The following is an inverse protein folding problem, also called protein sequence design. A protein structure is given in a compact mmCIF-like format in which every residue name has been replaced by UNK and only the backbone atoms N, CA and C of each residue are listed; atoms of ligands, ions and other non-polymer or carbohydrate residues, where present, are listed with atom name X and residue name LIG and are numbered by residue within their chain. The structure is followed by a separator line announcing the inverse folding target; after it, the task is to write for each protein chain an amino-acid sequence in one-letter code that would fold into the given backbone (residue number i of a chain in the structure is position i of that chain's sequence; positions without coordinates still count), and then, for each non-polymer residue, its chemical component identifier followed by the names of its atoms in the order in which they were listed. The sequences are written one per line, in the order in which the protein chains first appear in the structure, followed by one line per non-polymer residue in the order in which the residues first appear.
data_IF_712362500948
#
_entry.id   IF_712362500948
#
_cell.length_a   1.000
_cell.length_b   1.000
_cell.length_c   1.000
_cell.angle_alpha   90.00
_cell.angle_beta   90.00
_cell.angle_gamma   90.00
#
_symmetry.space_group_name_H-M   'P 1'
#
loop_
_entity.id
_entity.type
_entity.pdbx_description
1 polymer ?
#
# COMPACT_ATOMS: atom_id res chain seq x y z
N UNK A 1 -5.87 2.64 6.24
CA UNK A 1 -4.79 1.14 6.27
C UNK A 1 -4.55 0.18 7.38
N UNK A 2 -4.59 1.06 8.53
CA UNK A 2 -5.08 0.67 9.70
C UNK A 2 -5.46 -0.20 10.01
N UNK A 3 -6.64 -0.31 9.75
CA UNK A 3 -7.88 -1.09 9.61
C UNK A 3 -7.57 -2.43 8.63
N UNK A 4 -7.05 -2.69 8.10
CA UNK A 4 -5.90 -3.55 7.17
C UNK A 4 -4.93 -4.70 8.18
N UNK A 5 -3.98 -3.35 8.71
CA UNK A 5 -3.00 -3.55 9.58
C UNK A 5 -3.40 -4.39 11.04
N UNK A 6 -4.22 -4.03 11.64
CA UNK A 6 -5.44 -4.35 12.64
C UNK A 6 -6.09 -5.82 12.41
N UNK A 7 -6.33 -6.18 11.34
CA UNK A 7 -6.99 -7.31 10.85
C UNK A 7 -5.84 -8.46 10.81
N UNK A 8 -4.38 -8.40 10.36
CA UNK A 8 -3.30 -9.35 9.94
C UNK A 8 -2.84 -9.48 11.27
N UNK A 9 -2.44 -8.32 11.78
CA UNK A 9 -2.43 -8.76 13.38
C UNK A 9 -2.86 -9.50 14.54
N UNK A 10 -3.93 -9.13 14.73
CA UNK A 10 -5.29 -10.18 15.31
C UNK A 10 -5.88 -11.31 14.49
N UNK A 11 -5.63 -11.56 13.35
CA UNK A 11 -6.05 -13.01 12.78
C UNK A 11 -4.62 -13.85 13.13
N UNK A 12 -3.40 -13.09 12.21
CA UNK A 12 -2.09 -14.07 13.23
C UNK A 12 -1.55 -14.24 14.53
N UNK A 13 -2.13 -13.37 15.55
CA UNK A 13 -2.14 -13.82 16.68
C UNK A 13 -2.91 -15.04 17.20
N UNK A 14 -4.15 -14.25 16.74
CA UNK A 14 -5.35 -15.69 16.69
C UNK A 14 -4.98 -16.82 16.21
N UNK A 15 -4.46 -17.22 15.38
CA UNK A 15 -4.11 -18.57 14.74
C UNK A 15 -2.49 -18.99 15.61
N UNK A 16 -2.35 -18.49 16.26
CA UNK A 16 -0.93 -18.80 16.60
C UNK A 16 0.09 -18.59 15.82
N UNK A 17 0.13 -17.31 15.21
CA UNK A 17 1.31 -17.17 14.47
C UNK A 17 2.05 -15.63 15.15
N UNK A 18 3.24 -15.31 15.02
CA UNK A 18 4.07 -14.51 15.39
C UNK A 18 4.32 -13.35 14.49
N UNK A 19 3.48 -11.82 14.59
CA UNK A 19 3.53 -11.01 13.80
C UNK A 19 4.77 -9.82 14.00
N UNK A 20 5.36 -9.04 12.40
CA UNK A 20 5.93 -8.01 12.93
C UNK A 20 5.26 -6.96 12.15
N UNK A 21 5.32 -5.92 13.04
CA UNK A 21 5.75 -5.00 11.69
C UNK A 21 6.80 -4.42 10.95
N UNK A 22 6.84 -3.63 10.02
CA UNK A 22 7.54 -3.11 9.18
C UNK A 22 7.53 -1.82 9.49
N UNK A 23 8.02 -0.88 9.99
CA UNK A 23 8.20 0.41 9.71
C UNK A 23 8.60 0.90 8.36
N UNK A 24 8.03 2.00 8.33
CA UNK A 24 8.14 2.70 6.57
C UNK A 24 8.15 2.08 5.43
N UNK A 25 7.61 0.75 5.34
CA UNK A 25 7.29 0.12 4.08
C UNK A 25 8.49 -0.52 3.86
N UNK A 26 8.73 -0.21 2.41
CA UNK A 26 10.11 -1.38 2.40
C UNK A 26 11.48 -0.64 2.60
N UNK A 27 11.55 0.65 3.35
CA UNK A 27 12.44 1.33 3.49
C UNK A 27 12.77 0.63 4.66
N UNK A 28 12.18 0.58 5.85
CA UNK A 28 12.29 -0.27 7.09
C UNK A 28 12.31 -1.53 6.95
N UNK A 29 12.56 -2.29 6.01
CA UNK A 29 12.47 -3.74 5.31
C UNK A 29 14.08 -3.42 5.20
N UNK A 30 14.65 -2.84 4.47
CA UNK A 30 16.17 -2.29 3.69
C UNK A 30 16.71 -2.05 5.25
N UNK A 31 16.71 -1.32 6.04
CA UNK A 31 17.21 -0.61 6.90
C UNK A 31 17.28 -1.95 8.33
N UNK A 32 16.04 -2.69 8.36
CA UNK A 32 16.29 -3.42 9.25
C UNK A 32 16.37 -3.05 10.60
N UNK A 33 16.90 -3.86 11.88
CA UNK A 33 17.11 -3.45 13.48
C UNK A 33 15.81 -2.83 13.82
N UNK A 34 15.38 -2.14 14.48
CA UNK A 34 14.32 -1.44 15.34
C UNK A 34 13.35 -1.60 14.40
N UNK A 35 13.17 -1.54 12.96
CA UNK A 35 12.44 -0.94 12.22
C UNK A 35 11.50 -2.14 11.82
N UNK A 36 12.17 -3.49 12.62
CA UNK A 36 11.13 -4.42 12.44
C UNK A 36 10.70 -4.83 13.69
N UNK A 37 9.39 -5.11 14.38
CA UNK A 37 9.20 -5.17 15.91
C UNK A 37 7.89 -5.99 15.96
N UNK A 38 7.81 -7.07 16.64
CA UNK A 38 7.27 -7.79 17.30
C UNK A 38 5.91 -6.93 17.15
N UNK A 39 4.66 -7.56 16.88
CA UNK A 39 3.25 -7.02 17.10
C UNK A 39 3.05 -7.71 18.43
N UNK A 40 1.98 -7.05 19.63
CA UNK A 40 1.21 -7.87 20.09
C UNK A 40 -0.53 -7.57 20.07
N UNK A 41 -0.98 -8.00 20.78
CA UNK A 41 -2.66 -7.79 20.83
C UNK A 41 -3.01 -5.95 20.92
N UNK A 42 -2.18 -5.60 22.17
CA UNK A 42 -2.49 -3.88 22.30
C UNK A 42 -1.91 -3.08 21.31
N UNK A 43 -0.91 -3.70 20.59
CA UNK A 43 -0.06 -2.47 19.58
C UNK A 43 -0.91 -2.12 18.50
N UNK A 44 -2.16 -2.79 17.99
CA UNK A 44 -3.12 -2.04 17.09
C UNK A 44 -4.34 -2.07 17.55
N UNK A 45 -4.51 -1.60 18.92
CA UNK A 45 -5.61 -0.87 19.19
C UNK A 45 -6.55 0.58 19.01
N UNK A 46 -7.35 0.58 19.15
CA UNK A 46 -7.48 2.02 18.71
C UNK A 46 -6.33 2.77 17.56
N UNK A 47 -6.42 2.08 16.92
CA UNK A 47 -6.33 2.59 15.23
C UNK A 47 -6.97 2.26 13.84
N UNK A 48 -8.42 1.98 14.13
CA UNK A 48 -9.25 1.68 13.77
C UNK A 48 -9.89 2.82 12.87
N UNK A 49 -10.42 3.48 13.54
CA UNK A 49 -10.55 5.16 13.21
C UNK A 49 -9.47 6.41 12.55
N UNK A 50 -8.24 5.78 12.40
CA UNK A 50 -6.98 7.18 12.53
C UNK A 50 -6.98 6.61 10.71
N UNK A 51 -7.00 7.88 10.31
CA UNK A 51 -6.43 7.72 8.78
C UNK A 51 -4.79 7.43 8.89
N UNK A 52 -4.50 7.12 7.24
CA UNK A 52 -3.18 6.79 6.94
C UNK A 52 -2.48 5.46 7.66
N UNK A 53 -1.55 4.83 7.82
CA UNK A 53 -0.75 4.17 8.17
C UNK A 53 0.09 4.14 9.87
N UNK A 54 -0.14 3.61 10.61
CA UNK A 54 0.52 3.79 12.02
C UNK A 54 2.06 3.65 11.94
N UNK A 55 2.22 2.46 10.88
CA UNK A 55 3.54 2.05 10.44
C UNK A 55 4.06 2.70 9.51
N UNK A 56 4.01 3.93 9.44
CA UNK A 56 4.32 4.75 8.20
C UNK A 56 4.43 3.63 6.95
N UNK A 57 4.46 5.17 5.75
CA UNK A 57 4.85 4.19 4.30
C UNK A 57 6.06 5.44 3.59
N UNK A 58 7.15 4.96 3.18
CA UNK A 58 8.49 5.72 2.34
C UNK A 58 8.50 4.58 1.18
N UNK A 59 8.53 5.59 0.61
CA UNK A 59 9.18 5.39 -1.12
C UNK A 59 10.75 4.60 -0.83
N UNK A 60 10.68 3.72 -1.31
CA UNK A 60 12.08 3.22 -1.35
C UNK A 60 13.16 2.81 -2.78
N UNK A 61 14.14 4.01 -2.59
CA UNK A 61 14.45 3.41 -4.23
C UNK A 61 15.59 2.52 -4.07
N UNK A 62 15.98 2.50 -2.65
CA UNK A 62 16.89 1.23 -2.40
C UNK A 62 16.52 -0.24 -2.62
N UNK A 63 14.93 -0.67 -2.73
CA UNK A 63 14.90 -1.68 -2.73
C UNK A 63 14.16 -1.97 -4.17
N UNK A 64 14.41 -0.65 -5.25
CA UNK A 64 14.56 -1.01 -6.50
C UNK A 64 15.58 -1.49 -6.97
N UNK A 65 16.62 -1.69 -6.31
CA UNK A 65 17.98 -2.28 -6.51
C UNK A 65 18.06 -3.42 -5.71
N UNK A 66 18.92 -4.41 -6.36
CA UNK A 66 19.19 -5.95 -6.02
C UNK A 66 20.11 -6.15 -4.89
N UNK A 67 20.97 -4.69 -4.57
CA UNK A 67 21.81 -4.80 -3.29
C UNK A 67 20.54 -4.23 -2.05
N UNK A 68 19.89 -3.64 -2.40
CA UNK A 68 18.83 -2.96 -1.26
C UNK A 68 17.79 -4.29 -0.89
N UNK A 69 17.43 -4.86 -2.08
CA UNK A 69 16.73 -6.30 -2.18
C UNK A 69 17.24 -7.59 -0.66
N UNK A 70 18.77 -7.29 -1.35
CA UNK A 70 19.91 -8.74 -0.88
C UNK A 70 19.77 -7.96 0.86
N UNK A 71 19.71 -6.51 1.39
CA UNK A 71 19.67 -6.18 2.61
C UNK A 71 18.10 -6.60 3.54
N UNK A 72 16.94 -6.19 2.56
CA UNK A 72 15.86 -6.44 3.24
C UNK A 72 15.57 -8.11 3.08
N UNK A 73 15.94 -8.94 2.11
CA UNK A 73 16.19 -10.32 2.64
C UNK A 73 17.20 -10.88 3.87
N UNK A 74 17.84 -10.36 4.03
CA UNK A 74 18.56 -10.57 4.97
C UNK A 74 18.13 -10.20 6.65
N UNK A 75 17.86 -9.06 6.95
CA UNK A 75 16.60 -9.07 7.88
C UNK A 75 15.86 -9.11 8.09
N UNK A 76 15.17 -10.04 6.91
CA UNK A 76 14.03 -10.96 7.36
C UNK A 76 14.12 -12.30 7.70
N UNK A 77 15.34 -12.60 7.26
CA UNK A 77 15.91 -13.99 7.73
C UNK A 77 16.68 -13.98 8.90
N UNK A 78 16.63 -12.69 9.86
CA UNK A 78 17.34 -12.69 10.95
C UNK A 78 16.56 -13.17 11.94
N UNK A 79 14.94 -12.88 11.44
CA UNK A 79 13.89 -12.85 12.39
C UNK A 79 13.18 -14.01 11.67
N UNK A 80 13.55 -15.10 11.23
CA UNK A 80 12.88 -16.04 10.21
C UNK A 80 12.01 -15.32 9.79
N UNK A 81 11.62 -14.20 9.01
CA UNK A 81 10.37 -14.02 8.89
C UNK A 81 9.99 -14.50 7.40
N UNK A 82 8.97 -15.55 6.33
CA UNK A 82 8.75 -15.94 5.08
C UNK A 82 7.49 -15.53 4.69
N UNK A 83 7.13 -15.23 5.75
CA UNK A 83 5.38 -14.79 5.35
C UNK A 83 5.44 -13.57 5.17
N UNK A 84 5.54 -12.73 4.15
CA UNK A 84 5.16 -11.08 3.80
C UNK A 84 3.54 -11.15 3.06
N UNK A 85 2.98 -10.10 3.95
CA UNK A 85 1.96 -9.07 3.88
C UNK A 85 2.18 -7.73 3.49
N UNK A 86 1.63 -7.30 2.71
CA UNK A 86 2.41 -6.14 1.55
C UNK A 86 0.88 -5.49 1.19
N UNK A 87 0.76 -3.79 2.09
CA UNK A 87 -0.52 -3.50 1.83
C UNK A 87 0.20 -2.28 0.95
N UNK A 88 -0.64 -1.63 0.34
CA UNK A 88 -0.28 -0.73 -0.78
C UNK A 88 -0.82 -0.58 -2.44
N UNK A 89 -0.27 0.37 -3.26
CA UNK A 89 -0.64 0.43 -4.21
C UNK A 89 0.05 -0.29 -5.11
N UNK A 90 -0.16 -0.34 -6.67
CA UNK A 90 0.19 -0.97 -7.87
C UNK A 90 1.76 -0.82 -7.55
N UNK A 91 2.51 -0.18 -7.59
CA UNK A 91 3.61 0.16 -7.24
C UNK A 91 4.71 -1.06 -6.48
N UNK A 92 3.68 -0.99 -5.03
CA UNK A 92 4.16 -1.82 -3.57
C UNK A 92 3.78 -3.53 -4.21
N UNK A 93 3.04 -3.96 -4.71
CA UNK A 93 2.56 -5.06 -4.74
C UNK A 93 3.50 -5.52 -6.37
N UNK A 94 3.98 -4.89 -7.46
CA UNK A 94 4.99 -5.06 -8.31
C UNK A 94 6.18 -5.89 -7.72
N UNK A 95 6.15 -4.61 -7.16
CA UNK A 95 7.93 -4.52 -5.83
C UNK A 95 7.88 -6.12 -5.01
N UNK A 96 6.74 -6.31 -4.65
CA UNK A 96 6.62 -7.84 -3.65
C UNK A 96 6.60 -8.31 -4.72
N UNK A 97 6.12 -8.90 -5.68
CA UNK A 97 5.81 -9.98 -6.96
C UNK A 97 7.51 -10.24 -7.44
N UNK A 98 8.38 -9.12 -7.58
CA UNK A 98 9.71 -9.24 -8.38
C UNK A 98 10.50 -9.50 -6.68
N UNK A 99 10.16 -9.02 -5.92
CA UNK A 99 11.27 -9.82 -4.64
C UNK A 99 10.70 -11.08 -4.21
N UNK A 100 9.54 -11.77 -4.50
CA UNK A 100 8.87 -12.80 -4.74
C UNK A 100 10.43 -13.69 -5.69
N UNK A 101 9.99 -13.58 -6.61
CA UNK A 101 10.76 -14.17 -7.76
C UNK A 101 11.90 -14.33 -7.63
N UNK A 102 12.75 -13.35 -7.50
CA UNK A 102 13.96 -13.62 -7.03
C UNK A 102 14.32 -13.90 -5.58
N UNK A 103 13.43 -14.14 -4.58
CA UNK A 103 13.84 -14.93 -3.29
C UNK A 103 15.03 -15.96 -3.53
N UNK A 104 15.11 -16.57 -3.71
CA UNK A 104 15.88 -17.79 -3.87
C UNK A 104 17.43 -17.48 -4.25
N UNK A 105 17.54 -16.38 -5.57
CA UNK A 105 18.57 -15.93 -5.51
C UNK A 105 19.49 -15.39 -4.61
N UNK A 106 18.70 -14.37 -4.28
CA UNK A 106 18.91 -13.48 -2.94
C UNK A 106 19.61 -14.65 -1.85
N UNK A 107 18.97 -15.88 -1.59
CA UNK A 107 19.09 -16.42 -0.51
C UNK A 107 20.71 -17.11 -0.58
N UNK A 108 20.94 -17.45 -2.13
CA UNK A 108 22.20 -18.35 -2.48
C UNK A 108 23.38 -17.26 -2.33
N UNK A 109 22.95 -15.92 -2.71
CA UNK A 109 24.28 -14.68 -2.65
C UNK A 109 24.25 -14.66 -1.39
N UNK A 110 23.39 -14.62 0.23
CA UNK A 110 23.75 -14.14 1.02
C UNK A 110 24.63 -15.24 1.61
N UNK A 111 23.83 -16.89 1.48
CA UNK A 111 25.09 -17.87 1.98
C UNK A 111 26.57 -18.09 1.30
N UNK A 112 26.74 -17.35 -0.11
CA UNK A 112 28.22 -17.26 -0.76
C UNK A 112 28.88 -15.85 -0.04
N UNK A 113 27.92 -15.35 0.71
CA UNK A 113 29.05 -13.81 0.90
C UNK A 113 28.77 -14.48 3.06
N UNK A 114 28.63 -15.81 3.37
CA UNK A 114 28.82 -15.93 5.01
C UNK A 114 27.40 -15.30 5.44
N UNK A 115 26.50 -14.41 5.07
CA UNK A 115 25.95 -13.92 5.47
C UNK A 115 24.39 -14.40 6.72
N UNK A 116 24.26 -16.14 6.08
CA UNK A 116 23.81 -16.68 6.31
C UNK A 116 23.98 -18.12 5.92
N UNK A 117 23.79 -19.25 7.20
CA UNK A 117 23.99 -20.59 6.80
C UNK A 117 23.21 -21.05 5.55
N UNK A 118 24.00 -22.43 4.90
CA UNK A 118 23.25 -23.06 4.20
C UNK A 118 22.25 -23.72 4.35
N UNK A 119 22.29 -24.73 5.22
CA UNK A 119 20.96 -25.09 6.17
C UNK A 119 19.48 -24.21 6.17
N UNK A 120 20.12 -22.47 6.51
CA UNK A 120 18.82 -21.60 6.48
C UNK A 120 18.19 -21.34 5.33
N UNK A 121 18.80 -21.48 4.38
CA UNK A 121 19.13 -21.22 2.47
C UNK A 121 17.35 -22.51 2.18
N UNK A 122 17.75 -23.77 3.07
CA UNK A 122 16.74 -24.62 2.65
C UNK A 122 15.26 -24.09 3.14
N UNK A 123 15.43 -24.06 4.37
CA UNK A 123 14.64 -23.98 5.31
C UNK A 123 13.44 -22.79 5.04
N UNK A 124 13.86 -21.83 4.72
CA UNK A 124 13.22 -20.23 4.03
C UNK A 124 13.36 -20.42 2.90
N UNK A 125 13.81 -21.39 1.92
CA UNK A 125 13.41 -21.15 0.54
C UNK A 125 12.41 -20.84 0.03
N UNK A 126 11.59 -20.81 0.65
CA UNK A 126 9.88 -20.25 0.18
C UNK A 126 9.47 -18.80 0.90
N UNK A 127 9.43 -17.75 -0.02
CA UNK A 127 8.55 -16.73 0.88
C UNK A 127 7.01 -16.54 -0.05
N UNK A 128 6.65 -17.04 1.47
CA UNK A 128 5.26 -16.77 0.93
C UNK A 128 4.65 -15.08 0.83
N UNK A 129 4.00 -14.71 0.05
CA UNK A 129 3.52 -13.27 -0.19
C UNK A 129 2.00 -12.73 -0.69
N UNK A 130 1.16 -12.27 0.28
CA UNK A 130 0.12 -11.62 0.11
C UNK A 130 0.10 -10.25 -0.13
N UNK A 131 -0.54 -9.63 -0.83
CA UNK A 131 -1.26 -8.65 -0.95
C UNK A 131 -2.39 -8.01 -0.88
N UNK A 132 -2.52 -6.62 -0.55
CA UNK A 132 -3.77 -6.34 -0.33
C UNK A 132 -3.15 -5.26 -0.60
N UNK A 133 -4.63 -4.51 -1.73
CA UNK A 133 -4.07 -3.05 -2.42
C UNK A 133 -5.32 -1.73 -1.35
N UNK A 134 -4.03 -0.96 -0.91
CA UNK A 134 -4.52 0.05 -0.63
C UNK A 134 -4.29 1.04 -1.31
N UNK A 135 -5.07 1.85 -1.78
CA UNK A 135 -5.11 2.71 -2.94
C UNK A 135 -6.46 3.83 -2.51
N UNK A 136 -6.15 4.91 -3.30
CA UNK A 136 -7.21 5.97 -3.25
C UNK A 136 -8.10 6.11 -4.86
N UNK A 137 -6.78 6.01 -5.50
CA UNK A 137 -6.92 5.62 -6.67
C UNK A 137 -8.03 4.89 -7.64
N UNK A 138 -8.37 4.10 -7.27
CA UNK A 138 -8.89 2.05 -7.66
C UNK A 138 -8.52 2.31 -8.70
N UNK A 139 -6.89 2.15 -8.87
CA UNK A 139 -6.08 2.05 -10.17
C UNK A 139 -5.96 0.58 -10.14
N UNK A 140 -5.99 -0.66 -9.15
CA UNK A 140 -5.54 -2.19 -9.55
C UNK A 140 -6.45 -2.89 -10.20
N UNK A 141 -5.82 -3.29 -11.21
CA UNK A 141 -6.76 -4.70 -11.97
C UNK A 141 -7.21 -5.71 -11.61
N UNK A 142 -8.06 -6.19 -11.13
CA UNK A 142 -8.07 -7.67 -10.20
C UNK A 142 -8.77 -7.74 -9.25
N UNK A 143 -9.37 -6.20 -8.75
CA UNK A 143 -10.57 -5.71 -7.70
C UNK A 143 -11.21 -5.01 -8.27
N UNK A 144 -12.22 -4.40 -7.46
CA UNK A 144 -13.44 -4.08 -7.75
C UNK A 144 -13.33 -2.30 -7.07
N UNK A 145 -12.49 -2.90 -5.84
CA UNK A 145 -12.51 -1.36 -5.02
C UNK A 145 -10.98 -2.18 -3.96
N UNK A 146 -10.38 -0.71 -4.06
CA UNK A 146 -9.04 -0.51 -3.47
C UNK A 146 -9.33 -0.13 -1.77
N UNK A 147 -8.54 -0.19 -1.01
CA UNK A 147 -9.10 0.28 0.19
C UNK A 147 -8.55 1.63 0.63
N UNK A 148 -8.94 2.67 0.73
CA UNK A 148 -9.22 3.87 0.31
C UNK A 148 -9.72 4.70 -0.83
N UNK A 149 -10.73 4.17 -1.43
CA UNK A 149 -11.23 5.00 -2.38
C UNK A 149 -12.67 5.59 -1.54
N UNK A 150 -13.33 5.05 -0.85
CA UNK A 150 -14.50 5.41 -0.46
C UNK A 150 -14.18 7.11 0.26
N UNK A 151 -13.75 6.53 1.36
CA UNK A 151 -12.95 7.46 2.37
C UNK A 151 -12.37 8.77 1.80
N UNK A 152 -11.34 8.64 0.03
CA UNK A 152 -11.37 9.96 -0.34
C UNK A 152 -12.09 10.67 -1.52
N UNK A 153 -13.21 9.66 -1.75
CA UNK A 153 -14.71 9.97 -2.32
C UNK A 153 -15.71 10.81 -1.34
N UNK A 154 -15.70 10.50 0.18
CA UNK A 154 -16.06 11.39 0.60
C UNK A 154 -15.70 12.31 1.12
N UNK A 155 -14.11 12.36 1.47
CA UNK A 155 -13.49 13.95 1.60
C UNK A 155 -13.90 14.97 0.40
N UNK A 156 -13.92 14.27 -1.44
CA UNK A 156 -14.08 15.09 -2.26
C UNK A 156 -15.75 15.63 -2.27
N UNK A 157 -16.56 14.78 -1.65
CA UNK A 157 -18.10 15.29 -1.68
C UNK A 157 -18.20 16.62 -0.64
N UNK A 158 -17.72 16.21 0.45
CA UNK A 158 -18.15 16.91 1.45
C UNK A 158 -16.92 18.61 1.26
N UNK A 159 -15.87 18.46 0.54
CA UNK A 159 -15.71 19.80 -0.21
C UNK A 159 -16.51 20.18 -1.42
N UNK A 160 -17.36 19.83 -2.19
CA UNK A 160 -17.91 20.19 -3.35
C UNK A 160 -19.11 20.20 -2.44
N UNK A 161 -20.10 19.69 -1.44
CA UNK A 161 -21.27 20.20 -0.77
C UNK A 161 -20.36 21.62 -0.11
N UNK A 162 -19.37 22.07 0.65
CA UNK A 162 -19.35 23.13 1.52
C UNK A 162 -19.27 24.44 0.24
N UNK A 163 -18.74 24.01 -1.02
CA UNK A 163 -18.31 25.06 -2.23
C UNK A 163 -19.99 25.25 -2.88
N UNK A 164 -20.94 24.04 -2.95
CA UNK A 164 -21.77 24.70 -3.51
C UNK A 164 -22.80 25.55 -2.93
N UNK A 165 -22.78 25.82 -1.96
CA UNK A 165 -23.63 26.74 -1.31
C UNK A 165 -23.01 28.42 -2.01
N UNK A 166 -21.66 28.60 -2.31
CA UNK A 166 -21.31 29.75 -2.63
C UNK A 166 -21.54 29.94 -4.05
N UNK A 167 -21.42 29.22 -4.67
CA UNK A 167 -21.50 28.79 -6.17
C UNK A 167 -22.88 29.56 -6.50
N UNK A 168 -23.82 28.77 -5.62
CA UNK A 168 -25.44 29.59 -5.86
C UNK A 168 -26.10 30.15 -5.54
N UNK A 169 -25.04 31.29 -4.65
CA UNK A 169 -25.20 33.11 -4.43
C UNK A 169 -24.57 33.59 -5.06
N UNK A 170 -23.69 33.15 -5.83
CA UNK A 170 -23.23 34.24 -6.86
C UNK A 170 -22.94 33.57 -8.36
N UNK A 171 -23.62 32.87 -8.75
CA UNK A 171 -23.83 32.31 -9.98
C UNK A 171 -22.39 31.99 -10.51
N UNK A 172 -21.59 31.21 -9.92
CA UNK A 172 -20.18 31.03 -10.25
C UNK A 172 -20.28 29.43 -11.16
N UNK A 173 -19.34 29.28 -11.59
CA UNK A 173 -18.77 27.72 -12.24
C UNK A 173 -17.58 27.91 -11.02
N UNK A 174 -17.06 26.46 -10.81
CA UNK A 174 -16.27 25.67 -10.34
C UNK A 174 -15.55 25.02 -10.73
N UNK A 175 -14.23 24.61 -11.26
CA UNK A 175 -13.31 23.58 -11.42
C UNK A 175 -12.92 22.77 -10.19
N UNK A 176 -12.85 21.72 -9.99
CA UNK A 176 -12.09 20.97 -9.28
C UNK A 176 -11.50 20.22 -9.78
N UNK A 177 -9.81 20.03 -9.06
CA UNK A 177 -9.02 18.80 -9.35
C UNK A 177 -9.08 17.66 -8.25
N UNK A 178 -9.43 16.72 -8.49
CA UNK A 178 -8.91 15.13 -7.76
C UNK A 178 -7.91 14.56 -8.08
N UNK A 179 -7.56 14.44 -7.32
CA UNK A 179 -6.75 12.78 -7.20
C UNK A 179 -6.97 12.09 -8.33
N UNK A 180 -6.54 10.83 -8.24
CA UNK A 180 -6.87 9.64 -9.70
C UNK A 180 -5.42 9.47 -10.41
N UNK A 181 -4.22 10.83 -10.76
CA UNK A 181 -3.46 10.08 -11.25
C UNK A 181 -3.16 9.67 -13.41
N UNK A 182 -3.56 8.25 -13.25
CA UNK A 182 -3.41 7.69 -14.37
C UNK A 182 -4.91 6.98 -14.24
N UNK A 183 -6.01 7.09 -13.38
CA UNK A 183 -6.65 6.55 -13.16
C UNK A 183 -8.33 7.79 -12.71
N UNK A 184 -9.41 8.12 -13.65
CA UNK A 184 -10.20 8.74 -13.59
C UNK A 184 -12.01 8.16 -12.82
N UNK A 185 -11.15 7.07 -11.95
CA UNK A 185 -12.67 6.33 -11.08
C UNK A 185 -12.96 7.25 -9.89
N UNK A 186 -12.04 7.98 -9.52
CA UNK A 186 -12.20 9.31 -8.23
C UNK A 186 -13.20 10.03 -8.81
N UNK A 187 -12.43 11.08 -10.23
CA UNK A 187 -13.41 11.74 -11.01
C UNK A 187 -14.75 11.63 -11.06
N UNK A 188 -14.74 10.53 -12.00
CA UNK A 188 -15.85 9.72 -12.51
C UNK A 188 -17.05 9.94 -11.63
N UNK A 189 -16.63 8.61 -10.16
CA UNK A 189 -17.84 8.53 -9.53
C UNK A 189 -18.45 9.76 -8.52
N UNK A 190 -17.16 11.69 -8.38
CA UNK A 190 -17.37 12.33 -7.61
C UNK A 190 -18.22 13.04 -8.52
N UNK A 191 -18.11 12.64 -9.83
CA UNK A 191 -18.81 14.02 -10.94
C UNK A 191 -20.34 13.31 -10.79
N UNK A 192 -20.55 12.09 -10.90
CA UNK A 192 -21.72 11.33 -10.50
C UNK A 192 -22.65 11.57 -9.55
N UNK A 193 -21.96 11.80 -7.96
CA UNK A 193 -22.35 11.56 -6.89
C UNK A 193 -22.75 13.17 -6.32
N UNK A 194 -21.95 14.20 -7.20
CA UNK A 194 -22.51 15.85 -7.05
C UNK A 194 -23.16 16.02 -8.20
N UNK A 195 -23.98 15.16 -8.76
CA UNK A 195 -24.40 15.61 -10.42
C UNK A 195 -23.57 16.64 -11.11
N UNK A 196 -22.43 16.63 -11.25
CA UNK A 196 -21.24 17.87 -11.73
C UNK A 196 -21.62 18.15 -13.30
N UNK A 197 -21.84 19.20 -14.06
CA UNK A 197 -22.43 19.56 -15.36
C UNK A 197 -20.92 19.24 -16.13
N UNK A 198 -19.80 19.18 -15.87
CA UNK A 198 -19.08 18.02 -16.49
C UNK A 198 -17.74 17.56 -16.11
N UNK A 199 -17.11 16.55 -16.54
CA UNK A 199 -16.27 15.81 -16.16
C UNK A 199 -14.96 15.11 -17.30
N UNK A 200 -13.41 15.13 -16.63
CA UNK A 200 -12.56 15.04 -17.57
C UNK A 200 -12.02 13.70 -17.37
N UNK A 201 -11.73 12.94 -17.83
CA UNK A 201 -11.12 11.69 -17.45
C UNK A 201 -9.86 11.34 -18.56
N UNK A 202 -8.72 10.55 -18.00
CA UNK A 202 -7.76 9.76 -18.95
C UNK A 202 -8.27 8.64 -19.47
N UNK A 203 -9.01 8.07 -18.91
CA UNK A 203 -9.89 6.58 -19.62
C UNK A 203 -10.61 7.06 -21.19
N UNK A 204 -11.30 8.48 -20.87
CA UNK A 204 -12.21 8.52 -22.21
C UNK A 204 -11.74 10.32 -22.45
N UNK A 205 -11.18 10.45 -22.66
CA UNK A 205 -10.69 11.81 -23.46
C UNK A 205 -11.81 12.44 -24.22
N UNK A 206 -12.06 13.99 -23.74
CA UNK A 206 -12.84 14.69 -24.70
C UNK A 206 -12.49 14.64 -25.69
N UNK A 207 -13.58 14.76 -27.20
CA UNK A 207 -13.44 14.57 -28.46
C UNK A 207 -13.09 16.10 -29.13
N UNK A 208 -12.43 16.07 -29.88
CA UNK A 208 -12.01 17.35 -30.39
C UNK A 208 -13.55 18.28 -30.73
N UNK A 209 -13.66 19.55 -30.27
CA UNK A 209 -14.52 20.56 -30.15
C UNK A 209 -14.96 20.69 -29.10
N UNK A 210 -14.65 19.47 -28.15
CA UNK A 210 -15.82 19.94 -26.57
C UNK A 210 -15.35 21.51 -26.09
#
# INVERSE_FOLDING_TARGET
MNAAVRAVVRMGIYVGAKVYFIYEGYQGMVDGGSNIAEADWESVSSILQVGGTIIGSARCQAFRTREGRLKAACNLLQRGITNLCVIGGDGSLTGANIFRKEWSGLLEELARNGQIDKEAVQKYAYLNVVGMVGSIDNDFCGTDMTIGTDSALHRIIEVVDAIMTTAQSHQRTFVLEVMGRHCGYLALVSALACGADWVFLPESPPEEGW
#
